data_IF_277864516821
#
_entry.id   IF_277864516821
#
_cell.length_a   1.000
_cell.length_b   1.000
_cell.length_c   1.000
_cell.angle_alpha   90.00
_cell.angle_beta   90.00
_cell.angle_gamma   90.00
#
_symmetry.space_group_name_H-M   'P 1'
#
loop_
_entity.id
_entity.type
_entity.pdbx_description
1 polymer ?
#
# COMPACT_ATOMS: atom_id res chain seq x y z
N UNK A 1 25.08 -1.92 -15.98
CA UNK A 1 23.98 -2.04 -15.67
C UNK A 1 22.70 -3.05 -16.10
N UNK A 2 22.55 -2.93 -17.69
CA UNK A 2 21.53 -3.48 -18.14
C UNK A 2 21.63 -5.33 -17.74
N UNK A 3 22.97 -5.58 -17.88
CA UNK A 3 23.33 -7.04 -17.89
C UNK A 3 23.04 -7.75 -16.25
N UNK A 4 23.27 -6.71 -15.37
CA UNK A 4 23.26 -6.52 -13.88
C UNK A 4 21.21 -7.17 -13.67
N UNK A 5 20.23 -6.42 -14.00
CA UNK A 5 19.11 -6.20 -13.79
C UNK A 5 18.83 -7.08 -14.60
N UNK A 6 19.64 -7.77 -16.14
CA UNK A 6 18.69 -9.04 -16.27
C UNK A 6 19.08 -10.43 -15.78
N UNK A 7 20.43 -10.19 -15.25
CA UNK A 7 20.58 -11.39 -14.06
C UNK A 7 19.81 -11.48 -13.07
N UNK A 8 19.37 -10.53 -12.36
CA UNK A 8 18.27 -10.43 -11.29
C UNK A 8 17.18 -10.97 -11.46
N UNK A 9 16.34 -10.63 -12.37
CA UNK A 9 15.25 -11.17 -13.18
C UNK A 9 15.15 -12.48 -13.68
N UNK A 10 16.39 -12.76 -14.47
CA UNK A 10 16.72 -14.19 -14.62
C UNK A 10 16.47 -15.26 -13.42
N UNK A 11 16.80 -14.75 -12.06
CA UNK A 11 17.27 -15.61 -10.94
C UNK A 11 15.89 -15.17 -10.38
N UNK A 12 14.82 -14.31 -10.78
CA UNK A 12 13.45 -14.33 -9.85
C UNK A 12 12.84 -15.56 -9.81
N UNK A 13 12.11 -15.98 -8.69
CA UNK A 13 11.42 -17.55 -9.25
C UNK A 13 10.06 -16.86 -10.01
N UNK A 14 9.57 -18.19 -10.92
CA UNK A 14 8.80 -17.72 -11.62
C UNK A 14 7.30 -17.20 -10.96
N UNK A 15 6.92 -17.92 -9.62
CA UNK A 15 6.07 -17.51 -8.98
C UNK A 15 5.74 -15.88 -8.83
N UNK A 16 6.78 -15.20 -8.69
CA UNK A 16 7.03 -13.60 -8.25
C UNK A 16 6.10 -12.76 -9.25
N UNK A 17 6.67 -13.59 -11.16
CA UNK A 17 5.58 -13.03 -12.21
C UNK A 17 4.31 -13.41 -12.27
N UNK A 18 4.20 -14.41 -11.62
CA UNK A 18 2.76 -14.84 -11.50
C UNK A 18 1.68 -13.50 -10.32
N UNK A 19 2.35 -13.73 -9.22
CA UNK A 19 1.82 -12.60 -8.24
C UNK A 19 2.18 -11.35 -9.14
N UNK A 20 2.79 -10.70 -9.51
CA UNK A 20 3.07 -9.68 -10.23
C UNK A 20 1.80 -9.72 -11.18
N UNK A 21 1.99 -10.55 -12.28
CA UNK A 21 0.56 -10.40 -12.81
C UNK A 21 -0.77 -10.34 -12.19
N UNK A 22 -1.06 -11.12 -11.50
CA UNK A 22 -2.55 -11.46 -10.60
C UNK A 22 -2.37 -9.92 -10.08
N UNK A 23 -1.48 -9.14 -9.37
CA UNK A 23 -1.23 -7.67 -8.55
C UNK A 23 -1.88 -6.99 -10.07
N UNK A 24 -1.38 -6.92 -11.05
CA UNK A 24 -1.73 -6.01 -11.85
C UNK A 24 -3.29 -6.36 -12.14
N UNK A 25 -3.61 -7.40 -12.80
CA UNK A 25 -5.18 -7.46 -12.73
C UNK A 25 -6.29 -7.06 -11.63
N UNK A 26 -5.32 -7.14 -10.45
CA UNK A 26 -6.53 -6.72 -8.90
C UNK A 26 -6.44 -5.33 -8.96
N UNK A 27 -5.19 -4.52 -9.57
CA UNK A 27 -4.99 -2.87 -9.66
C UNK A 27 -5.83 -2.76 -10.73
N UNK A 28 -6.02 -3.53 -11.78
CA UNK A 28 -6.81 -2.31 -13.07
C UNK A 28 -8.08 -2.86 -12.71
N UNK A 29 -8.82 -3.71 -11.94
CA UNK A 29 -10.08 -3.76 -11.32
C UNK A 29 -10.47 -2.85 -10.43
N UNK A 30 -9.03 -2.33 -9.50
CA UNK A 30 -9.66 -1.08 -8.81
C UNK A 30 -9.96 0.30 -9.35
N UNK A 31 -9.14 0.69 -10.79
CA UNK A 31 -10.06 1.15 -11.58
C UNK A 31 -11.08 1.20 -12.10
N UNK A 32 -11.83 0.36 -12.32
CA UNK A 32 -13.17 -0.01 -12.53
C UNK A 32 -13.93 0.88 -11.33
N UNK A 33 -15.25 1.13 -11.47
CA UNK A 33 -16.26 1.55 -10.13
C UNK A 33 -16.87 -0.07 -9.86
N UNK A 34 -17.31 -0.30 -8.63
CA UNK A 34 -17.39 -1.12 -7.90
C UNK A 34 -18.31 -0.93 -6.72
N UNK A 35 -19.15 -1.61 -5.74
CA UNK A 35 -19.85 -1.57 -4.46
C UNK A 35 -19.25 -2.83 -3.96
N UNK A 36 -18.75 -2.32 -2.97
CA UNK A 36 -17.90 -2.58 -1.71
C UNK A 36 -18.87 -2.87 -0.35
N UNK A 37 -18.46 -3.57 0.54
CA UNK A 37 -18.62 -3.00 1.88
C UNK A 37 -18.49 -2.12 2.87
N UNK A 38 -19.17 -0.96 3.42
CA UNK A 38 -18.24 -0.09 4.16
C UNK A 38 -17.48 -0.67 5.24
N UNK A 39 -17.26 -2.31 5.86
CA UNK A 39 -16.65 -3.15 6.92
C UNK A 39 -15.33 -3.00 5.76
N UNK A 40 -15.70 -3.64 4.77
CA UNK A 40 -14.19 -3.82 3.57
C UNK A 40 -13.86 -2.74 3.37
N UNK A 41 -14.30 -1.58 3.36
CA UNK A 41 -13.93 0.12 2.50
C UNK A 41 -12.62 -0.29 3.88
N UNK A 42 -12.82 -0.24 5.32
CA UNK A 42 -12.05 0.38 6.61
C UNK A 42 -10.89 -1.05 6.73
N UNK A 43 -11.65 -1.93 7.28
CA UNK A 43 -10.83 -2.93 7.45
C UNK A 43 -9.58 -3.38 6.25
N UNK A 44 -10.06 -3.97 5.12
CA UNK A 44 -8.83 -4.20 4.12
C UNK A 44 -7.30 -3.35 4.32
N UNK A 45 -7.28 -1.67 3.88
CA UNK A 45 -6.24 -0.82 4.06
C UNK A 45 -5.91 -1.05 5.49
N UNK A 46 -6.38 -1.12 6.43
CA UNK A 46 -6.52 -0.99 8.16
C UNK A 46 -5.13 -2.66 8.32
N UNK A 47 -5.67 -3.62 8.09
CA UNK A 47 -4.57 -4.44 7.43
C UNK A 47 -3.69 -4.22 6.97
N UNK A 48 -3.79 -4.01 5.77
CA UNK A 48 -2.57 -3.36 5.13
C UNK A 48 -1.81 -2.60 5.93
N UNK A 49 -1.84 -1.86 6.17
CA UNK A 49 -1.10 -0.51 6.82
C UNK A 49 -0.20 -1.43 8.15
N UNK A 50 -1.40 -2.26 9.14
CA UNK A 50 -0.58 -2.97 10.22
C UNK A 50 0.49 -4.01 9.96
N UNK A 51 0.42 -4.63 8.66
CA UNK A 51 1.05 -5.52 8.09
C UNK A 51 2.39 -4.99 7.68
N UNK A 52 2.50 -3.36 7.03
CA UNK A 52 3.36 -2.56 6.93
C UNK A 52 4.06 -2.62 8.29
N UNK A 53 3.71 -1.86 8.98
CA UNK A 53 3.87 -1.69 10.07
C UNK A 53 5.15 -2.70 10.90
N UNK A 54 4.02 -3.94 11.19
CA UNK A 54 4.30 -5.22 11.68
C UNK A 54 5.61 -5.54 11.07
N UNK A 55 5.86 -5.72 9.24
CA UNK A 55 6.94 -6.09 8.64
C UNK A 55 8.03 -5.16 8.86
N UNK A 56 7.95 -3.97 8.79
CA UNK A 56 9.10 -2.93 9.43
C UNK A 56 9.41 -2.92 10.95
N UNK A 57 8.50 -3.52 11.63
CA UNK A 57 8.97 -3.58 12.80
C UNK A 57 9.95 -4.73 12.83
N UNK A 58 9.68 -5.52 13.01
CA UNK A 58 10.68 -6.84 12.54
C UNK A 58 12.30 -6.96 11.97
N UNK A 59 11.53 -6.23 10.30
CA UNK A 59 12.72 -5.82 9.68
C UNK A 59 13.95 -5.18 10.74
N UNK A 60 13.51 -4.17 11.41
CA UNK A 60 14.47 -2.89 11.90
C UNK A 60 15.09 -3.30 13.53
N UNK A 61 13.78 -4.56 13.95
CA UNK A 61 14.42 -5.06 15.59
C UNK A 61 13.50 -3.74 15.94
N UNK A 62 12.68 -2.94 16.18
CA UNK A 62 12.03 -2.16 16.17
C UNK A 62 13.07 -0.85 16.63
N UNK A 63 13.67 -0.57 15.37
CA UNK A 63 14.20 0.85 15.49
C UNK A 63 13.39 1.62 15.45
N UNK A 64 13.31 2.50 16.51
CA UNK A 64 12.33 4.20 16.60
C UNK A 64 12.59 4.85 15.31
N UNK A 65 13.85 5.05 14.91
CA UNK A 65 14.10 5.92 13.93
C UNK A 65 13.21 5.23 12.64
N UNK A 66 13.27 3.78 12.21
CA UNK A 66 12.01 3.62 11.26
C UNK A 66 10.41 3.23 11.68
N UNK A 67 10.33 3.05 12.78
CA UNK A 67 9.30 3.41 13.41
C UNK A 67 8.56 4.85 13.63
N UNK A 68 9.05 5.61 13.39
CA UNK A 68 8.95 7.28 12.96
C UNK A 68 9.08 7.92 11.77
N UNK A 69 9.74 7.31 10.67
CA UNK A 69 10.05 6.80 9.88
C UNK A 69 8.72 6.32 8.77
N UNK A 70 8.29 5.74 9.16
CA UNK A 70 6.96 4.94 9.25
C UNK A 70 5.85 5.89 9.32
N UNK A 71 5.44 6.29 10.19
CA UNK A 71 4.73 7.06 10.99
C UNK A 71 4.24 8.51 10.40
N UNK A 72 5.53 8.90 10.20
CA UNK A 72 5.70 10.52 9.51
C UNK A 72 5.12 9.97 7.90
N UNK A 73 5.65 9.10 7.04
CA UNK A 73 4.88 8.91 5.93
C UNK A 73 3.65 8.53 5.51
N UNK A 74 3.28 7.54 7.15
CA UNK A 74 1.79 7.57 7.01
C UNK A 74 0.85 8.98 7.09
N UNK A 75 1.43 10.27 7.79
CA UNK A 75 0.88 11.35 8.01
C UNK A 75 0.90 12.02 7.27
N UNK A 76 1.99 12.20 6.23
CA UNK A 76 1.99 12.63 4.87
C UNK A 76 1.24 12.33 3.63
N UNK A 77 0.85 10.62 3.72
CA UNK A 77 -0.09 10.26 3.05
C UNK A 77 -1.66 10.77 3.11
N UNK A 78 -1.47 11.14 4.38
CA UNK A 78 -2.89 11.46 4.57
C UNK A 78 -3.39 12.59 4.65
N UNK A 79 -1.95 13.70 4.87
CA UNK A 79 -2.51 15.14 4.11
C UNK A 79 -2.60 15.28 3.04
N UNK A 80 -1.59 14.62 2.49
CA UNK A 80 -1.77 14.63 0.86
C UNK A 80 -3.02 14.19 0.19
N UNK A 81 -3.64 12.99 0.85
CA UNK A 81 -5.24 12.57 0.30
C UNK A 81 -6.19 13.87 1.26
N UNK A 82 -6.29 14.33 1.87
CA UNK A 82 -6.81 15.30 2.39
C UNK A 82 -7.20 16.68 1.68
N UNK A 83 -5.99 16.99 1.24
CA UNK A 83 -5.74 18.45 0.47
C UNK A 83 -6.25 18.17 -1.22
N UNK A 84 -6.32 16.77 -1.79
CA UNK A 84 -7.03 16.21 -2.99
C UNK A 84 -8.15 14.86 -2.72
N UNK A 85 -8.63 14.98 -1.97
CA UNK A 85 -10.19 14.11 -1.21
C UNK A 85 -10.26 13.12 -2.37
N UNK A 86 -10.60 11.74 -2.13
CA UNK A 86 -11.27 11.08 -2.78
C UNK A 86 -13.15 11.34 -3.21
N UNK A 87 -13.43 11.54 -4.00
CA UNK A 87 -14.96 12.10 -4.68
C UNK A 87 -15.37 11.08 -5.07
N UNK A 88 -16.86 11.22 -5.59
CA UNK A 88 -17.87 10.36 -6.42
C UNK A 88 -18.22 9.29 -6.25
N UNK A 89 -18.03 8.80 -4.47
CA UNK A 89 -18.37 7.72 -3.38
C UNK A 89 -20.03 7.60 -3.24
N UNK A 90 -20.78 7.05 -3.66
CA UNK A 90 -22.21 6.83 -3.67
C UNK A 90 -22.58 6.00 -2.19
N UNK A 91 -23.83 5.94 -1.33
CA UNK A 91 -24.25 4.79 -1.02
C UNK A 91 -25.09 4.08 -1.71
N UNK A 92 -25.09 3.09 -1.77
CA UNK A 92 -25.94 2.17 -2.52
C UNK A 92 -27.25 1.41 -1.76
N UNK A 93 -26.63 0.82 -0.64
CA UNK A 93 -27.60 0.70 0.47
C UNK A 93 -26.90 0.97 2.12
N UNK A 94 -27.29 0.76 3.27
CA UNK A 94 -27.10 1.51 4.67
C UNK A 94 -25.55 0.92 4.51
N UNK A 95 -25.61 -0.53 4.08
CA UNK A 95 -24.28 -1.21 4.56
C UNK A 95 -23.05 -1.36 3.20
N UNK A 96 -23.49 -0.91 1.87
CA UNK A 96 -22.70 -1.05 1.25
C UNK A 96 -22.74 0.75 0.01
N UNK A 97 -21.56 1.21 -0.44
CA UNK A 97 -21.08 1.94 -0.84
C UNK A 97 -20.46 1.96 -2.29
N UNK A 98 -20.81 2.35 -3.28
CA UNK A 98 -20.40 2.56 -4.80
C UNK A 98 -19.23 3.49 -5.50
N UNK A 99 -18.38 2.66 -5.06
CA UNK A 99 -16.69 3.55 -5.31
C UNK A 99 -16.78 3.81 -6.58
N UNK A 100 -16.25 4.97 -6.94
CA UNK A 100 -15.66 5.25 -8.51
C UNK A 100 -14.47 4.71 -8.49
N UNK A 101 -14.10 4.17 -9.92
CA UNK A 101 -12.43 3.76 -10.05
C UNK A 101 -11.47 4.65 -9.82
N UNK A 102 -10.27 4.10 -9.47
CA UNK A 102 -8.89 5.39 -9.37
C UNK A 102 -8.03 4.50 -9.45
N UNK A 103 -6.95 5.12 -9.99
CA UNK A 103 -6.08 4.84 -10.29
C UNK A 103 -4.66 4.80 -9.35
N UNK A 104 -5.08 5.18 -8.23
CA UNK A 104 -4.39 5.10 -6.57
C UNK A 104 -4.26 3.93 -5.95
N UNK A 105 -5.18 3.28 -6.08
CA UNK A 105 -5.01 1.71 -5.49
C UNK A 105 -4.28 0.92 -6.53
N UNK A 106 -4.16 1.03 -7.82
CA UNK A 106 -2.88 0.06 -8.42
C UNK A 106 -1.29 1.04 -7.93
N UNK A 107 -1.35 1.97 -8.33
CA UNK A 107 0.22 2.68 -7.99
C UNK A 107 0.49 2.24 -6.05
N UNK A 108 -0.71 2.07 -5.25
CA UNK A 108 -0.06 1.79 -4.23
C UNK A 108 -0.04 0.15 -4.66
N UNK A 109 -0.94 -0.89 -5.12
CA UNK A 109 -0.58 -2.17 -5.36
C UNK A 109 0.71 -2.70 -5.93
N UNK A 110 0.98 -1.86 -7.02
CA UNK A 110 2.48 -1.84 -7.67
C UNK A 110 3.04 -1.35 -7.01
N UNK A 111 3.56 -0.54 -6.34
CA UNK A 111 4.06 0.21 -5.33
C UNK A 111 4.91 -0.36 -4.47
N UNK A 112 4.10 -1.21 -3.50
CA UNK A 112 4.05 -2.11 -2.63
C UNK A 112 4.77 -3.52 -2.71
N UNK A 113 4.28 -3.97 -3.91
CA UNK A 113 4.81 -4.96 -4.86
C UNK A 113 6.60 -4.79 -5.38
N UNK A 114 6.87 -3.66 -6.17
CA UNK A 114 7.94 -3.32 -6.45
C UNK A 114 8.83 -2.83 -5.20
N UNK A 115 8.37 -2.08 -4.02
CA UNK A 115 9.50 -2.02 -2.88
C UNK A 115 9.40 -2.97 -2.04
N UNK A 116 8.83 -4.52 -1.99
CA UNK A 116 8.97 -5.69 -1.23
C UNK A 116 9.88 -6.21 -2.02
N UNK A 117 9.68 -6.25 -3.35
CA UNK A 117 10.79 -6.75 -3.94
C UNK A 117 12.08 -6.37 -4.46
N UNK A 118 12.18 -4.82 -4.03
CA UNK A 118 13.88 -4.30 -4.14
C UNK A 118 13.92 -4.40 -3.05
N UNK A 119 13.34 -4.41 -2.12
CA UNK A 119 13.87 -4.86 -0.81
C UNK A 119 14.69 -6.32 -0.23
N UNK A 120 14.20 -7.29 -0.82
CA UNK A 120 14.17 -8.54 -0.66
C UNK A 120 15.24 -8.64 -1.55
N UNK A 121 15.48 -8.10 -2.75
CA UNK A 121 16.61 -8.36 -3.85
C UNK A 121 17.69 -6.99 -3.20
N UNK A 122 17.60 -6.22 -2.59
CA UNK A 122 19.31 -5.70 -2.01
C UNK A 122 19.71 -6.70 -0.97
N UNK A 123 18.60 -7.09 0.22
CA UNK A 123 18.90 -7.73 0.88
C UNK A 123 19.79 -9.28 0.95
N UNK A 124 19.49 -9.77 -0.50
CA UNK A 124 19.55 -11.32 -1.04
C UNK A 124 21.30 -10.68 -1.87
N UNK A 125 21.44 -9.85 -2.10
CA UNK A 125 22.39 -8.88 -3.03
C UNK A 125 23.60 -8.17 -1.87
N UNK A 126 23.32 -7.49 -0.93
CA UNK A 126 23.96 -7.50 0.40
C UNK A 126 23.41 -7.26 1.52
N UNK A 127 23.19 -8.57 2.04
CA UNK A 127 22.98 -8.74 3.26
C UNK A 127 23.76 -7.64 4.43
N UNK A 128 24.80 -7.28 4.35
CA UNK A 128 25.07 -5.98 4.78
C UNK A 128 24.01 -4.85 5.11
N UNK A 129 23.24 -4.50 4.21
CA UNK A 129 22.58 -3.12 4.73
C UNK A 129 21.35 -3.62 4.99
N UNK A 130 21.27 -5.30 5.35
CA UNK A 130 20.61 -5.31 7.04
C UNK A 130 20.40 -4.60 8.26
N UNK A 131 22.00 -4.13 8.05
CA UNK A 131 22.42 -3.03 9.56
C UNK A 131 22.59 -1.89 9.19
N UNK A 132 21.85 -1.66 7.94
CA UNK A 132 21.93 0.34 8.00
C UNK A 132 20.44 0.63 8.31
N UNK A 133 20.84 1.62 8.89
CA UNK A 133 19.65 2.51 9.69
C UNK A 133 19.13 3.45 8.22
N UNK A 134 19.65 3.95 7.62
CA UNK A 134 19.58 5.01 6.60
C UNK A 134 18.30 3.97 5.70
N UNK A 135 19.13 2.65 5.30
CA UNK A 135 18.04 1.85 4.13
C UNK A 135 16.60 1.33 4.92
N UNK A 136 16.43 0.96 6.10
CA UNK A 136 15.78 0.73 6.75
C UNK A 136 14.69 2.03 6.61
N UNK A 137 15.23 3.08 7.45
CA UNK A 137 14.37 4.62 7.53
C UNK A 137 13.48 4.61 6.21
N UNK A 138 14.55 4.65 4.84
CA UNK A 138 14.07 4.60 3.36
C UNK A 138 12.76 3.27 3.35
N UNK A 139 13.24 2.47 3.59
CA UNK A 139 12.08 1.16 3.17
C UNK A 139 10.63 1.44 4.13
N UNK A 140 11.14 1.99 5.48
CA UNK A 140 10.07 2.07 6.44
C UNK A 140 9.58 2.90 5.59
N UNK A 141 9.84 4.08 5.80
CA UNK A 141 9.28 5.23 4.97
C UNK A 141 8.35 5.12 3.56
N UNK A 142 9.33 4.46 2.80
CA UNK A 142 8.19 3.96 1.48
C UNK A 142 6.88 2.83 1.86
N UNK A 143 6.82 2.36 2.50
CA UNK A 143 5.66 1.23 2.79
C UNK A 143 4.71 1.81 4.17
N UNK A 144 5.13 2.56 4.46
CA UNK A 144 4.52 3.85 5.04
C UNK A 144 3.36 4.60 4.24
N UNK A 145 4.49 5.46 3.69
CA UNK A 145 3.46 5.89 2.67
C UNK A 145 2.51 5.42 1.36
N UNK A 146 3.03 4.20 1.28
CA UNK A 146 1.80 3.41 -0.16
C UNK A 146 1.30 2.77 0.69
N UNK A 147 1.26 2.39 2.21
CA UNK A 147 0.05 2.31 3.14
C UNK A 147 -0.55 3.14 3.59
N UNK A 148 -0.26 4.06 3.85
CA UNK A 148 -0.74 5.71 4.12
C UNK A 148 -1.39 6.34 3.28
N UNK A 149 -1.73 6.15 1.60
CA UNK A 149 -2.06 6.43 0.84
C UNK A 149 -3.91 6.04 0.31
N UNK A 150 -3.45 4.60 0.39
CA UNK A 150 -4.69 3.62 1.00
C UNK A 150 -5.54 3.57 2.20
N UNK A 151 -5.24 3.71 3.02
CA UNK A 151 -5.67 3.94 4.38
C UNK A 151 -6.68 5.16 4.17
N UNK A 152 -5.84 6.50 4.07
CA UNK A 152 -6.25 8.13 3.74
C UNK A 152 -7.21 8.06 3.24
N UNK A 153 -7.27 7.06 1.87
CA UNK A 153 -8.41 7.01 1.11
C UNK A 153 -9.44 6.87 1.56
N UNK A 154 -9.26 5.46 1.69
CA UNK A 154 -10.67 4.96 2.57
C UNK A 154 -11.17 4.88 3.92
N UNK A 155 -10.33 5.71 4.55
CA UNK A 155 -11.02 7.06 5.68
C UNK A 155 -11.45 7.80 5.09
N UNK A 156 -11.38 8.69 4.09
CA UNK A 156 -11.81 9.88 3.91
C UNK A 156 -13.11 9.45 2.82
N UNK A 157 -13.04 8.64 2.50
CA UNK A 157 -14.53 7.93 1.77
C UNK A 157 -15.33 7.78 2.30
N UNK A 158 -14.70 6.99 3.38
CA UNK A 158 -16.16 6.46 4.45
C UNK A 158 -16.58 7.62 5.29
N UNK A 159 -15.67 8.58 5.76
CA UNK A 159 -16.38 9.76 6.40
C UNK A 159 -17.23 10.60 5.49
N UNK A 160 -17.00 10.76 4.38
CA UNK A 160 -17.66 11.77 3.30
C UNK A 160 -18.71 10.97 2.59
N UNK A 161 -19.15 9.47 2.37
CA UNK A 161 -20.26 9.40 2.23
C UNK A 161 -21.23 8.97 3.20
N UNK A 162 -22.36 9.70 3.27
CA UNK A 162 -23.37 9.99 4.05
C UNK A 162 -23.97 8.14 3.95
N UNK A 163 -24.54 7.98 5.43
CA UNK A 163 -25.50 6.63 5.89
C UNK A 163 -26.61 6.86 5.10
N UNK A 164 -27.24 5.95 4.22
CA UNK A 164 -27.98 5.96 4.18
C UNK A 164 -29.37 5.42 5.42
N UNK A 165 -30.29 5.67 5.91
CA UNK A 165 -30.89 5.33 6.96
C UNK A 165 -32.12 3.94 6.82
N UNK A 166 -31.83 2.82 7.45
CA UNK A 166 -32.00 1.76 7.19
C UNK A 166 -34.15 1.91 7.35
N UNK A 167 -34.67 1.70 6.31
CA UNK A 167 -36.21 2.00 6.24
C UNK A 167 -36.57 0.65 6.53
#
# INVERSE_FOLDING_TARGET
>A
MLESIASIVSHTPTWVFVVFAVLIAIGVRQMQPRIVSRRRLIVLPLVVAAYSLYGVSMASHGSALALTMWLVAVLMAFLLTYMSPPNGAVSETARTVRVPGSWVPMVVIVGLFAARYAYNVMLAMHPEVSQSASFMAMFSALFGFLGGLLLSRSVLLHVRTPRLAAA
#
